data_IF_441254183290
#
_entry.id   IF_441254183290
#
_cell.length_a   1.000
_cell.length_b   1.000
_cell.length_c   1.000
_cell.angle_alpha   90.00
_cell.angle_beta   90.00
_cell.angle_gamma   90.00
#
_symmetry.space_group_name_H-M   'P 1'
#
loop_
_entity.id
_entity.type
_entity.pdbx_description
1 polymer ?
#
# COMPACT_ATOMS: atom_id res chain seq x y z
N UNK A 1 -24.92 -28.77 -76.46
CA UNK A 1 -24.32 -27.88 -76.96
C UNK A 1 -24.79 -26.67 -76.09
N UNK A 2 -23.43 -26.14 -75.86
CA UNK A 2 -22.71 -25.39 -75.00
C UNK A 2 -23.81 -24.85 -74.16
N UNK A 3 -23.49 -25.13 -72.40
CA UNK A 3 -23.55 -23.77 -71.41
C UNK A 3 -22.28 -23.33 -70.67
N UNK A 4 -22.22 -22.17 -71.10
CA UNK A 4 -21.31 -21.29 -70.59
C UNK A 4 -21.26 -21.61 -68.84
N UNK A 5 -20.37 -21.90 -68.09
CA UNK A 5 -20.10 -21.83 -66.90
C UNK A 5 -19.35 -20.18 -66.31
N UNK A 6 -19.99 -19.65 -65.96
CA UNK A 6 -19.42 -18.58 -65.42
C UNK A 6 -18.92 -18.66 -63.93
N UNK A 7 -17.56 -18.29 -63.91
CA UNK A 7 -16.43 -18.13 -62.51
C UNK A 7 -17.03 -17.31 -61.82
N UNK A 8 -17.38 -17.16 -60.15
CA UNK A 8 -16.96 -15.90 -59.73
C UNK A 8 -16.01 -16.03 -59.22
N UNK A 9 -15.06 -14.64 -59.04
CA UNK A 9 -13.82 -14.53 -58.98
C UNK A 9 -14.00 -14.71 -57.45
N UNK A 10 -12.57 -15.11 -56.66
CA UNK A 10 -12.70 -15.33 -55.03
C UNK A 10 -11.98 -14.04 -54.78
N UNK A 11 -12.75 -12.89 -54.38
CA UNK A 11 -12.23 -11.93 -53.71
C UNK A 11 -11.65 -12.03 -52.08
N UNK A 12 -9.86 -12.30 -51.96
CA UNK A 12 -9.51 -12.69 -50.96
C UNK A 12 -9.26 -11.47 -49.70
N UNK A 13 -9.78 -12.21 -48.69
CA UNK A 13 -10.23 -11.54 -47.70
C UNK A 13 -8.72 -11.08 -46.70
N UNK A 14 -7.58 -10.61 -46.82
CA UNK A 14 -6.85 -10.81 -45.61
C UNK A 14 -7.32 -9.87 -44.52
N UNK A 15 -7.19 -10.95 -43.79
CA UNK A 15 -7.40 -10.66 -42.32
C UNK A 15 -6.16 -9.76 -41.43
N UNK A 16 -6.24 -9.05 -41.41
CA UNK A 16 -5.03 -7.92 -40.56
C UNK A 16 -5.35 -8.29 -39.34
N UNK A 17 -4.26 -9.16 -38.91
CA UNK A 17 -4.06 -9.37 -37.44
C UNK A 17 -3.66 -8.47 -37.01
N UNK A 18 -4.20 -7.31 -36.64
CA UNK A 18 -4.05 -6.65 -35.32
C UNK A 18 -3.54 -7.12 -34.27
N UNK A 19 -2.47 -7.55 -33.99
CA UNK A 19 -1.98 -8.06 -32.51
C UNK A 19 -2.50 -6.74 -31.94
N UNK A 20 -3.62 -6.65 -31.07
CA UNK A 20 -3.72 -6.04 -29.92
C UNK A 20 -2.46 -6.34 -28.74
N UNK A 21 -1.29 -5.98 -28.69
CA UNK A 21 -0.36 -6.15 -27.48
C UNK A 21 -1.10 -5.37 -26.34
N UNK A 22 -1.59 -6.37 -25.12
CA UNK A 22 -2.28 -5.62 -24.32
C UNK A 22 -0.67 -4.75 -23.44
N UNK A 23 -1.10 -4.03 -23.59
CA UNK A 23 0.54 -3.17 -22.68
C UNK A 23 0.62 -3.28 -21.34
N UNK A 24 1.93 -4.41 -20.61
CA UNK A 24 1.81 -4.21 -19.56
C UNK A 24 1.49 -3.51 -18.26
N UNK A 25 0.33 -3.51 -17.66
CA UNK A 25 0.27 -3.03 -16.43
C UNK A 25 1.90 -2.29 -15.65
N UNK A 26 1.96 -1.36 -15.72
CA UNK A 26 3.16 -0.67 -14.84
C UNK A 26 3.29 -1.75 -13.55
N UNK A 27 4.70 -1.76 -12.77
CA UNK A 27 5.18 -2.64 -12.32
C UNK A 27 5.30 -4.41 -12.45
N UNK A 28 4.71 -4.63 -13.89
CA UNK A 28 5.00 -6.21 -13.86
C UNK A 28 5.89 -6.38 -14.39
N UNK A 29 6.67 -7.85 -13.16
CA UNK A 29 8.10 -8.02 -13.45
C UNK A 29 9.21 -8.04 -14.92
N UNK A 30 9.77 -7.50 -15.28
CA UNK A 30 10.40 -7.90 -16.28
C UNK A 30 11.04 -8.67 -15.57
N UNK A 31 11.63 -9.65 -17.00
CA UNK A 31 12.60 -11.03 -16.86
C UNK A 31 13.23 -10.93 -15.89
N UNK A 32 14.07 -10.01 -15.29
CA UNK A 32 14.95 -10.24 -14.14
C UNK A 32 14.68 -9.08 -12.78
N UNK A 33 14.24 -10.35 -12.36
CA UNK A 33 13.97 -10.05 -10.88
C UNK A 33 15.04 -10.03 -9.66
N UNK A 34 15.95 -8.77 -8.78
CA UNK A 34 16.74 -9.23 -8.19
C UNK A 34 16.25 -8.78 -7.05
N UNK A 35 16.95 -10.26 -6.38
CA UNK A 35 16.57 -10.35 -4.47
C UNK A 35 17.73 -9.88 -3.90
N UNK A 36 18.52 -9.13 -4.40
CA UNK A 36 19.93 -8.70 -3.41
C UNK A 36 19.52 -7.20 -3.30
N UNK A 37 19.47 -6.63 -2.22
CA UNK A 37 19.61 -4.83 -2.19
C UNK A 37 20.62 -4.45 -2.03
N UNK A 38 20.63 -3.33 -2.81
CA UNK A 38 22.10 -2.69 -2.24
C UNK A 38 21.94 -0.96 -2.19
N UNK A 39 22.53 0.06 -1.89
CA UNK A 39 22.47 1.09 -1.53
C UNK A 39 23.62 1.72 -2.27
N UNK A 40 23.93 2.99 -3.15
CA UNK A 40 24.39 3.04 -3.68
C UNK A 40 24.59 4.77 -3.14
N UNK A 41 25.22 5.60 -2.96
CA UNK A 41 25.37 7.01 -2.31
C UNK A 41 25.67 7.92 -3.40
N UNK A 42 25.64 7.51 -4.53
CA UNK A 42 26.10 8.49 -5.92
C UNK A 42 24.70 8.56 -6.76
N UNK A 43 23.85 7.61 -6.34
CA UNK A 43 22.60 7.51 -7.11
C UNK A 43 21.31 8.50 -6.54
N UNK A 44 20.04 9.10 -7.83
CA UNK A 44 19.27 10.14 -7.41
C UNK A 44 18.51 9.35 -6.33
N UNK A 45 18.02 10.19 -5.43
CA UNK A 45 17.30 9.54 -4.33
C UNK A 45 15.61 10.27 -4.72
N UNK A 46 14.71 8.94 -4.91
CA UNK A 46 13.20 9.38 -4.55
C UNK A 46 12.72 8.68 -3.84
N UNK A 47 11.42 9.49 -3.01
CA UNK A 47 10.68 8.88 -2.14
C UNK A 47 9.75 7.86 -2.88
N UNK A 48 9.16 6.64 -2.67
CA UNK A 48 8.53 5.42 -3.08
C UNK A 48 7.21 5.94 -4.26
N UNK A 49 6.53 6.89 -3.63
CA UNK A 49 4.74 7.24 -4.26
C UNK A 49 5.30 8.43 -5.06
N UNK A 50 5.96 9.85 -4.75
CA UNK A 50 6.59 10.33 -5.64
C UNK A 50 6.96 10.09 -6.53
N UNK A 51 8.09 8.79 -6.72
CA UNK A 51 9.06 8.05 -7.98
C UNK A 51 7.57 7.24 -8.94
N UNK A 52 6.42 6.77 -7.88
CA UNK A 52 5.36 6.10 -8.94
C UNK A 52 4.45 6.72 -9.48
N UNK A 53 4.13 8.27 -9.27
CA UNK A 53 3.61 9.22 -9.73
C UNK A 53 4.45 10.19 -11.02
N UNK A 54 5.41 10.27 -10.76
CA UNK A 54 6.26 10.85 -11.83
C UNK A 54 6.89 9.92 -12.97
N UNK A 55 5.95 8.54 -12.88
CA UNK A 55 6.37 7.35 -13.96
C UNK A 55 7.46 6.86 -13.81
N UNK A 56 8.53 7.42 -12.58
CA UNK A 56 10.03 6.87 -12.77
C UNK A 56 10.20 5.57 -12.46
N UNK A 57 9.25 5.07 -11.27
CA UNK A 57 8.95 3.92 -10.85
C UNK A 57 7.63 3.25 -11.13
N UNK A 58 7.61 1.97 -10.67
CA UNK A 58 6.29 1.37 -11.21
C UNK A 58 6.13 0.05 -9.92
N UNK A 59 5.13 0.27 -9.38
CA UNK A 59 4.78 -0.98 -8.16
C UNK A 59 3.68 -1.94 -8.64
N UNK A 60 3.91 -3.11 -8.33
CA UNK A 60 2.84 -3.94 -8.35
C UNK A 60 2.73 -5.01 -7.41
N UNK A 61 1.72 -5.19 -6.76
CA UNK A 61 1.33 -6.28 -5.64
C UNK A 61 0.23 -7.45 -6.28
N UNK A 62 1.16 -8.58 -5.71
CA UNK A 62 0.13 -9.99 -5.67
C UNK A 62 0.03 -10.24 -4.15
N UNK A 63 -1.41 -10.40 -3.38
CA UNK A 63 -1.54 -10.52 -2.63
C UNK A 63 -1.33 -11.78 -2.59
N UNK A 64 -1.16 -12.81 -1.27
CA UNK A 64 -1.28 -14.14 -1.35
C UNK A 64 -1.93 -14.19 -0.09
N UNK A 65 -2.25 -13.73 0.72
CA UNK A 65 -3.15 -13.44 2.26
C UNK A 65 -3.07 -12.34 3.28
N UNK A 66 -3.94 -11.98 3.87
CA UNK A 66 -4.26 -11.18 5.09
C UNK A 66 -2.88 -10.50 5.21
N UNK A 67 -1.73 -11.60 5.72
CA UNK A 67 -0.57 -11.59 6.26
C UNK A 67 0.58 -11.05 5.40
N UNK A 68 0.23 -11.43 3.73
CA UNK A 68 1.94 -11.87 2.82
C UNK A 68 0.89 -11.26 1.43
N UNK A 69 1.96 -10.35 0.93
CA UNK A 69 1.78 -10.08 -0.54
C UNK A 69 3.31 -9.53 -1.13
N UNK A 70 3.47 -10.68 -2.37
CA UNK A 70 4.77 -10.11 -2.60
C UNK A 70 4.25 -8.87 -3.19
N UNK A 71 5.19 -7.78 -3.36
CA UNK A 71 5.29 -6.32 -4.31
C UNK A 71 6.81 -6.01 -4.37
N UNK A 72 6.20 -5.92 -5.96
CA UNK A 72 7.36 -5.90 -7.04
C UNK A 72 7.77 -4.19 -7.37
N UNK A 73 8.50 -3.70 -7.68
CA UNK A 73 9.02 -2.62 -7.48
C UNK A 73 10.31 -2.54 -8.75
N UNK A 74 9.73 -1.31 -9.89
CA UNK A 74 10.51 -1.56 -11.04
C UNK A 74 11.18 -0.09 -11.48
N UNK A 75 12.43 -0.31 -11.59
CA UNK A 75 13.11 1.31 -11.60
C UNK A 75 12.72 1.37 -13.57
N UNK A 76 12.10 2.25 -13.91
CA UNK A 76 11.03 2.63 -15.15
C UNK A 76 12.39 3.63 -16.06
N UNK A 77 13.12 3.98 -15.60
CA UNK A 77 14.70 4.80 -15.90
C UNK A 77 15.42 3.93 -15.99
N UNK A 78 16.55 4.66 -17.32
CA UNK A 78 17.95 4.53 -17.48
C UNK A 78 19.09 4.65 -16.59
N UNK A 79 18.66 4.99 -15.81
CA UNK A 79 20.04 5.28 -14.42
C UNK A 79 19.20 4.71 -13.27
N UNK A 80 20.53 4.63 -12.54
CA UNK A 80 20.14 3.88 -11.10
C UNK A 80 19.30 5.07 -10.46
N UNK A 81 18.40 4.21 -9.31
CA UNK A 81 17.65 5.00 -8.79
C UNK A 81 17.63 4.80 -7.52
N UNK A 82 17.85 5.62 -6.38
CA UNK A 82 17.64 5.06 -4.74
C UNK A 82 16.30 5.22 -4.31
N UNK A 83 15.56 4.23 -4.12
CA UNK A 83 14.61 4.37 -3.35
C UNK A 83 13.84 4.64 -2.16
N UNK A 84 13.52 6.03 -1.53
CA UNK A 84 13.12 5.35 0.22
C UNK A 84 11.74 5.17 0.28
N UNK A 85 11.60 4.02 0.81
CA UNK A 85 10.10 3.72 1.27
C UNK A 85 9.86 3.44 2.76
N UNK A 86 8.55 4.30 2.76
CA UNK A 86 7.67 4.53 4.05
C UNK A 86 7.67 3.41 5.14
N UNK A 87 7.95 3.75 6.61
CA UNK A 87 7.92 2.53 7.31
C UNK A 87 6.56 1.51 7.32
N UNK A 88 5.17 2.07 6.73
CA UNK A 88 4.00 1.52 6.45
C UNK A 88 3.31 2.06 5.24
N UNK A 89 3.10 1.18 4.52
CA UNK A 89 2.27 1.11 3.46
C UNK A 89 0.86 0.25 3.48
N UNK A 90 -0.12 0.80 2.17
CA UNK A 90 -1.35 0.11 2.18
C UNK A 90 -1.38 -0.77 0.68
N UNK A 91 -2.08 -1.92 0.32
CA UNK A 91 -2.53 -2.61 -0.69
C UNK A 91 -4.35 -2.48 -0.99
N UNK A 92 -4.47 -2.03 -1.96
CA UNK A 92 -5.83 -1.70 -2.20
C UNK A 92 -6.13 -2.21 -3.23
N UNK A 93 -7.10 -2.83 -3.78
CA UNK A 93 -8.05 -3.31 -4.85
C UNK A 93 -8.23 -2.50 -5.84
N UNK A 94 -7.34 -2.39 -6.92
CA UNK A 94 -8.07 -1.75 -8.08
C UNK A 94 -9.39 -2.38 -9.12
N UNK A 95 -10.54 -1.69 -8.87
CA UNK A 95 -11.47 -2.11 -10.07
C UNK A 95 -10.81 -2.26 -11.45
N UNK A 96 -10.83 -3.24 -11.76
CA UNK A 96 -10.01 -3.38 -13.42
C UNK A 96 -10.51 -2.00 -13.97
N UNK A 97 -9.73 -0.92 -14.19
CA UNK A 97 -9.67 0.02 -15.08
C UNK A 97 -10.57 -0.64 -16.25
N UNK A 98 -11.94 0.00 -16.28
CA UNK A 98 -13.28 -0.05 -17.17
C UNK A 98 -12.69 -0.17 -18.74
N UNK A 99 -11.76 -0.93 -18.98
CA UNK A 99 -11.88 -0.51 -20.85
C UNK A 99 -13.82 -0.53 -21.48
N UNK A 100 -13.84 -0.05 -23.06
CA UNK A 100 -14.72 0.44 -22.70
C UNK A 100 -16.13 -0.14 -23.01
N UNK A 101 -16.10 -1.41 -22.80
CA UNK A 101 -16.74 -2.05 -23.06
C UNK A 101 -16.82 -3.28 -21.99
N UNK A 102 -16.85 -3.51 -20.46
CA UNK A 102 -16.72 -4.17 -19.44
C UNK A 102 -18.10 -5.07 -19.58
N UNK A 103 -19.38 -4.88 -20.16
CA UNK A 103 -21.30 -4.83 -19.83
C UNK A 103 -21.07 -6.00 -20.82
N UNK A 104 -20.31 -6.56 -22.12
CA UNK A 104 -20.78 -7.25 -22.95
C UNK A 104 -20.29 -8.75 -23.01
N UNK A 105 -18.82 -8.63 -22.09
CA UNK A 105 -18.44 -10.15 -21.99
C UNK A 105 -18.96 -10.98 -20.67
N UNK A 106 -19.62 -9.98 -19.74
CA UNK A 106 -19.87 -10.06 -18.49
C UNK A 106 -21.18 -11.21 -18.65
N UNK A 107 -21.60 -10.96 -19.85
CA UNK A 107 -23.40 -11.27 -20.12
C UNK A 107 -23.63 -12.66 -21.08
N UNK A 108 -21.79 -12.90 -21.32
CA UNK A 108 -22.67 -14.27 -22.05
C UNK A 108 -22.25 -15.14 -21.57
N UNK A 109 -21.00 -15.18 -20.35
CA UNK A 109 -20.66 -16.66 -20.11
C UNK A 109 -21.54 -16.84 -18.16
N UNK A 110 -22.64 -17.46 -19.14
CA UNK A 110 -23.46 -18.31 -18.03
C UNK A 110 -22.58 -19.05 -17.18
N UNK A 111 -22.53 -18.84 -15.75
CA UNK A 111 -21.55 -19.79 -15.01
C UNK A 111 -20.89 -18.95 -13.99
N UNK A 112 -21.79 -19.05 -12.63
CA UNK A 112 -20.63 -18.63 -11.42
C UNK A 112 -20.81 -17.07 -11.01
N UNK A 113 -21.10 -16.91 -10.15
CA UNK A 113 -21.53 -15.42 -9.88
C UNK A 113 -20.11 -15.21 -9.05
N UNK A 114 -19.26 -14.15 -9.83
CA UNK A 114 -17.87 -13.32 -9.27
C UNK A 114 -18.63 -12.47 -8.29
N UNK A 115 -18.28 -12.91 -7.00
CA UNK A 115 -18.49 -12.49 -5.84
C UNK A 115 -17.99 -10.63 -5.91
N UNK A 116 -19.10 -10.33 -6.41
CA UNK A 116 -19.04 -8.77 -6.54
C UNK A 116 -19.28 -7.72 -5.08
N UNK A 117 -17.56 -7.98 -4.70
CA UNK A 117 -17.72 -7.31 -3.23
C UNK A 117 -16.62 -6.85 -3.38
N UNK A 118 -16.15 -5.79 -2.58
CA UNK A 118 -15.30 -4.63 -2.60
C UNK A 118 -14.17 -6.01 -1.97
N UNK A 119 -12.82 -5.87 -2.77
CA UNK A 119 -11.27 -6.55 -1.68
C UNK A 119 -11.26 -5.70 -0.64
N UNK A 120 -10.72 -6.77 0.16
CA UNK A 120 -9.83 -6.22 1.63
C UNK A 120 -8.51 -5.29 1.20
N UNK A 121 -8.67 -4.32 1.57
CA UNK A 121 -6.83 -3.73 1.63
C UNK A 121 -6.64 -4.19 2.77
N UNK A 122 -5.16 -4.53 2.99
CA UNK A 122 -4.16 -4.47 3.73
C UNK A 122 -2.64 -3.20 4.17
N UNK A 123 -2.91 -3.49 5.07
CA UNK A 123 -1.52 -2.29 5.95
C UNK A 123 -0.12 -2.95 6.15
N UNK A 124 0.96 -2.12 6.23
CA UNK A 124 2.12 -3.06 7.31
C UNK A 124 2.90 -2.82 6.56
N UNK A 125 4.50 -3.51 6.74
CA UNK A 125 5.44 -3.18 6.05
C UNK A 125 6.19 -4.03 5.28
N UNK A 126 7.00 -3.19 4.25
CA UNK A 126 7.66 -3.78 3.45
C UNK A 126 9.02 -4.26 3.75
N UNK A 127 9.51 -5.63 3.39
CA UNK A 127 10.71 -6.25 4.19
C UNK A 127 11.27 -6.68 3.22
N UNK A 128 12.94 -7.06 2.87
CA UNK A 128 13.20 -7.55 2.22
C UNK A 128 13.45 -9.09 2.06
N UNK A 129 13.03 -10.27 1.04
CA UNK A 129 13.35 -11.43 0.72
C UNK A 129 14.44 -12.10 -0.08
N UNK A 130 14.34 -13.43 0.78
CA UNK A 130 15.94 -14.08 0.31
C UNK A 130 16.88 -13.89 0.73
N UNK A 131 17.77 -13.87 0.05
CA UNK A 131 19.63 -13.54 0.94
C UNK A 131 19.50 -11.92 1.57
N UNK A 132 18.76 -11.23 1.50
CA UNK A 132 19.01 -9.82 2.35
C UNK A 132 17.92 -9.74 3.35
N UNK A 133 17.49 -10.89 3.75
CA UNK A 133 16.48 -10.65 5.22
C UNK A 133 17.66 -10.81 6.80
N UNK A 134 18.83 -10.30 5.94
CA UNK A 134 20.15 -10.25 6.80
C UNK A 134 20.73 -8.90 7.16
N UNK A 135 19.75 -7.81 6.09
CA UNK A 135 20.57 -6.48 6.08
C UNK A 135 19.17 -5.68 6.69
N UNK A 136 19.72 -4.81 7.34
CA UNK A 136 19.14 -3.94 8.06
C UNK A 136 18.00 -2.80 7.22
N UNK A 137 17.46 -3.31 7.19
CA UNK A 137 16.36 -2.59 6.12
C UNK A 137 15.22 -1.53 6.81
N UNK A 138 16.30 -0.13 6.54
CA UNK A 138 15.44 1.23 6.76
C UNK A 138 15.31 2.11 5.95
N UNK A 139 14.02 0.99 5.13
CA UNK A 139 13.27 1.50 4.20
C UNK A 139 14.61 1.93 2.64
N UNK A 140 15.84 2.12 2.51
CA UNK A 140 16.22 2.73 1.95
C UNK A 140 16.84 1.65 0.58
N UNK A 141 16.63 1.46 -0.62
CA UNK A 141 18.14 0.81 -1.33
C UNK A 141 17.96 1.47 -3.09
N UNK A 142 18.91 1.11 -3.61
CA UNK A 142 18.76 1.27 -5.11
C UNK A 142 18.55 0.18 -5.52
N UNK A 143 17.64 0.89 -6.90
CA UNK A 143 17.68 -0.26 -7.93
C UNK A 143 18.49 0.04 -9.42
N UNK A 144 18.98 -0.83 -9.94
CA UNK A 144 19.68 -0.44 -11.23
C UNK A 144 18.60 -0.23 -12.41
N UNK A 145 19.16 0.08 -13.08
CA UNK A 145 18.36 0.91 -14.56
C UNK A 145 17.54 -0.50 -15.16
N UNK A 146 15.98 -0.30 -15.20
CA UNK A 146 15.40 -1.28 -16.00
C UNK A 146 15.16 -2.56 -15.17
N UNK A 147 15.46 -2.67 -13.83
CA UNK A 147 15.09 -3.60 -13.14
C UNK A 147 13.99 -3.60 -12.01
N UNK A 148 13.76 -4.81 -11.60
CA UNK A 148 12.79 -4.99 -10.29
C UNK A 148 13.32 -5.49 -9.45
N UNK A 149 12.65 -5.04 -8.76
CA UNK A 149 13.36 -5.46 -6.72
C UNK A 149 11.71 -6.22 -6.59
N UNK A 150 12.19 -7.46 -5.55
CA UNK A 150 11.04 -8.13 -5.13
C UNK A 150 11.00 -8.07 -3.66
N UNK A 151 9.88 -7.73 -2.46
CA UNK A 151 10.18 -7.40 -1.49
C UNK A 151 8.36 -8.11 -0.83
N UNK A 152 8.34 -8.19 0.29
CA UNK A 152 7.02 -8.72 0.82
C UNK A 152 6.61 -7.57 1.97
N UNK A 153 5.65 -7.47 1.40
CA UNK A 153 4.75 -7.15 2.44
C UNK A 153 3.92 -7.37 3.54
N UNK A 154 4.40 -7.50 4.74
CA UNK A 154 3.98 -8.35 6.03
C UNK A 154 2.93 -7.22 6.57
N UNK A 155 1.44 -8.11 6.06
CA UNK A 155 0.28 -6.79 6.31
C UNK A 155 -0.91 -7.44 7.24
N UNK A 156 -1.62 -6.72 7.66
CA UNK A 156 -3.05 -7.19 8.22
C UNK A 156 -4.01 -6.86 7.55
N UNK A 157 -5.66 -7.28 7.62
CA UNK A 157 -6.52 -6.75 7.02
C UNK A 157 -6.94 -5.56 7.32
N UNK A 158 -7.14 -4.79 7.06
CA UNK A 158 -7.68 -3.26 7.41
C UNK A 158 -8.70 -2.77 7.73
N UNK A 159 -9.60 -3.97 6.91
CA UNK A 159 -11.07 -3.67 7.35
C UNK A 159 -12.33 -5.59 8.09
N UNK A 160 -12.90 -5.37 8.66
CA UNK A 160 -13.55 -6.57 9.25
C UNK A 160 -14.22 -7.12 8.34
N UNK A 161 -15.21 -8.06 7.82
CA UNK A 161 -15.89 -8.81 6.94
C UNK A 161 -15.32 -8.46 5.37
N UNK A 162 -14.58 -8.07 5.20
CA UNK A 162 -14.01 -8.10 3.62
C UNK A 162 -13.70 -9.21 3.47
N UNK A 163 -13.29 -10.27 1.90
CA UNK A 163 -12.73 -11.18 1.42
C UNK A 163 -11.51 -10.84 1.76
N UNK A 164 -10.36 -12.39 2.24
CA UNK A 164 -9.37 -11.90 2.30
C UNK A 164 -8.68 -11.98 0.68
N UNK A 165 -7.71 -11.05 0.95
CA UNK A 165 -7.14 -10.52 -0.53
C UNK A 165 -6.47 -11.37 -1.31
N UNK A 166 -6.80 -11.79 -2.43
CA UNK A 166 -6.49 -12.62 -3.36
C UNK A 166 -5.51 -12.46 -4.46
N UNK A 167 -4.62 -13.01 -4.86
CA UNK A 167 -3.50 -13.26 -6.71
C UNK A 167 -4.55 -12.71 -7.70
N UNK A 168 -5.98 -13.57 -6.96
CA UNK A 168 -6.60 -13.28 -9.00
C UNK A 168 -7.15 -11.73 -8.98
N UNK A 169 -6.94 -10.85 -8.29
CA UNK A 169 -7.66 -9.65 -8.00
C UNK A 169 -6.41 -8.51 -7.73
N UNK A 170 -6.94 -7.25 -8.74
CA UNK A 170 -5.50 -6.57 -8.77
C UNK A 170 -5.12 -5.26 -7.85
N UNK A 171 -4.15 -5.18 -7.33
CA UNK A 171 -4.16 -4.10 -6.03
C UNK A 171 -2.90 -3.40 -7.14
N UNK A 172 -2.78 -1.88 -6.40
CA UNK A 172 -1.94 -1.37 -6.35
C UNK A 172 -1.18 -0.64 -4.65
N UNK A 173 -0.31 -0.22 -4.75
CA UNK A 173 0.40 -0.37 -3.56
C UNK A 173 0.17 1.73 -2.86
N UNK A 174 -0.18 2.44 -1.80
CA UNK A 174 -0.81 3.55 -1.46
C UNK A 174 -0.48 3.84 -0.14
N UNK A 175 -0.22 4.95 0.02
CA UNK A 175 0.57 5.66 1.22
C UNK A 175 -0.79 5.12 2.23
N UNK A 176 -0.44 4.98 3.39
CA UNK A 176 -1.35 4.24 4.41
C UNK A 176 -2.41 5.28 5.12
N UNK A 177 -1.75 6.14 4.95
CA UNK A 177 -2.64 7.25 5.16
C UNK A 177 -3.89 7.84 4.44
N UNK A 178 -3.52 7.47 3.30
CA UNK A 178 -5.02 7.46 2.23
C UNK A 178 -5.94 6.24 2.59
N UNK A 179 -5.77 5.33 3.43
CA UNK A 179 -6.64 3.95 3.47
C UNK A 179 -6.78 4.23 5.34
N UNK A 180 -6.20 4.44 6.06
CA UNK A 180 -6.29 4.83 7.86
C UNK A 180 -6.70 6.47 7.91
N UNK A 181 -7.79 6.24 8.57
CA UNK A 181 -7.71 7.74 9.53
C UNK A 181 -7.14 7.77 10.87
N UNK A 182 -7.35 6.61 11.52
CA UNK A 182 -7.01 6.90 13.09
C UNK A 182 -5.68 6.86 12.57
N UNK A 183 -4.75 7.77 13.88
CA UNK A 183 -3.08 7.62 13.70
C UNK A 183 -2.87 7.44 14.66
N UNK A 184 -3.72 6.26 15.45
CA UNK A 184 -2.69 5.15 16.59
C UNK A 184 -2.61 3.93 15.57
N UNK A 185 -3.39 3.73 14.74
CA UNK A 185 -3.43 2.67 13.88
C UNK A 185 -2.21 2.82 12.69
N UNK A 186 -2.13 4.26 12.58
CA UNK A 186 -0.80 4.35 10.97
C UNK A 186 0.31 4.09 12.07
N UNK A 187 0.14 4.86 13.60
CA UNK A 187 0.99 4.74 14.34
C UNK A 187 2.00 3.08 14.56
N UNK A 188 1.25 2.25 14.71
CA UNK A 188 1.08 0.99 15.16
C UNK A 188 1.62 -0.04 13.81
N UNK A 189 0.99 0.00 12.41
CA UNK A 189 1.28 -0.37 11.09
C UNK A 189 2.84 0.05 11.08
N UNK A 190 3.27 1.60 11.76
CA UNK A 190 4.90 2.21 11.18
C UNK A 190 5.87 1.44 12.00
N UNK A 191 5.51 1.19 13.07
CA UNK A 191 6.28 0.32 14.17
C UNK A 191 6.13 -1.36 14.46
N UNK A 192 5.43 -1.85 13.38
CA UNK A 192 4.50 -3.12 13.22
C UNK A 192 6.15 -3.99 12.68
N UNK A 193 6.71 -4.71 13.46
CA UNK A 193 7.65 -5.74 13.29
C UNK A 193 7.35 -6.83 12.78
N UNK A 194 6.77 -7.54 11.94
CA UNK A 194 6.80 -8.83 11.36
C UNK A 194 7.72 -9.88 12.40
N UNK A 195 9.20 -9.44 12.27
CA UNK A 195 9.71 -11.19 13.15
C UNK A 195 9.63 -10.73 15.07
N UNK A 196 8.93 -10.10 15.41
CA UNK A 196 8.33 -10.16 16.98
C UNK A 196 7.12 -9.92 17.46
N UNK A 197 6.31 -9.10 16.34
CA UNK A 197 5.07 -9.07 16.86
C UNK A 197 4.11 -10.12 16.38
N UNK A 198 3.10 -10.49 16.92
CA UNK A 198 2.03 -11.06 16.94
C UNK A 198 0.97 -10.93 15.27
N UNK A 199 0.99 -11.30 14.47
CA UNK A 199 -0.03 -10.53 13.23
C UNK A 199 -1.84 -10.35 13.66
N UNK A 200 -1.90 -11.55 15.03
CA UNK A 200 -3.13 -11.55 14.94
C UNK A 200 -3.16 -10.55 15.63
N UNK A 201 -2.70 -10.31 16.70
CA UNK A 201 -2.73 -9.21 18.06
C UNK A 201 -2.95 -7.58 16.80
N UNK A 202 -2.23 -7.92 15.95
CA UNK A 202 -1.77 -6.61 15.20
C UNK A 202 -3.53 -6.81 14.39
N UNK A 203 -3.50 -7.92 13.69
CA UNK A 203 -5.07 -7.66 12.89
C UNK A 203 -6.44 -7.84 14.07
N UNK A 204 -6.46 -7.42 15.17
CA UNK A 204 -7.14 -7.67 16.52
C UNK A 204 -7.43 -5.84 16.57
N UNK A 205 -6.21 -5.26 17.08
CA UNK A 205 -5.88 -3.78 16.66
C UNK A 205 -6.41 -2.64 15.55
N UNK A 206 -6.18 -3.26 14.33
CA UNK A 206 -6.53 -2.79 13.16
C UNK A 206 -7.79 -2.79 12.83
N UNK A 207 -8.95 -3.94 13.11
CA UNK A 207 -10.48 -4.06 13.59
C UNK A 207 -10.79 -3.17 14.50
N UNK A 208 -10.06 -2.98 15.54
CA UNK A 208 -10.68 -2.82 16.61
C UNK A 208 -11.01 -0.46 16.62
N UNK A 209 -9.54 -0.37 15.76
CA UNK A 209 -9.63 1.15 15.17
C UNK A 209 -9.93 1.46 13.95
N UNK A 210 -9.62 0.24 13.06
CA UNK A 210 -10.66 0.89 11.98
C UNK A 210 -12.43 0.60 11.61
N UNK A 211 -12.33 -0.18 12.16
CA UNK A 211 -13.66 -0.95 11.91
C UNK A 211 -14.94 -0.95 13.12
N UNK A 212 -14.07 -0.73 14.13
CA UNK A 212 -14.47 -0.12 16.01
C UNK A 212 -15.43 -1.38 16.23
N UNK A 213 -14.83 -2.81 15.86
CA UNK A 213 -15.19 -3.87 16.66
C UNK A 213 -14.69 -3.38 18.33
N UNK A 214 -16.07 -4.02 18.70
CA UNK A 214 -15.68 -3.72 20.59
C UNK A 214 -14.60 -5.08 20.72
N UNK A 215 -14.17 -5.00 22.16
CA UNK A 215 -13.21 -5.99 22.66
C UNK A 215 -13.31 -7.38 22.71
N UNK A 216 -15.04 -7.29 23.30
CA UNK A 216 -15.81 -7.97 23.48
C UNK A 216 -16.50 -9.01 22.11
N UNK A 217 -16.48 -8.01 21.45
CA UNK A 217 -16.87 -8.89 20.08
C UNK A 217 -15.90 -9.56 19.14
N UNK A 218 -14.54 -8.77 19.55
CA UNK A 218 -13.20 -9.42 19.09
C UNK A 218 -13.31 -11.05 20.08
N UNK A 219 -13.15 -10.87 21.18
CA UNK A 219 -12.94 -12.05 21.75
C UNK A 219 -13.74 -13.26 21.64
N UNK A 220 -14.90 -12.74 20.87
CA UNK A 220 -16.18 -13.54 20.29
C UNK A 220 -15.94 -14.38 18.79
N UNK A 221 -14.88 -13.70 18.23
CA UNK A 221 -14.86 -13.99 16.68
C UNK A 221 -13.87 -15.57 17.20
N UNK A 222 -14.69 -16.44 15.70
CA UNK A 222 -13.76 -17.48 16.01
C UNK A 222 -13.21 -18.03 14.35
N UNK A 223 -12.40 -18.61 14.09
CA UNK A 223 -11.70 -19.47 13.10
C UNK A 223 -12.35 -20.62 12.65
N UNK A 224 -12.99 -20.66 11.35
CA UNK A 224 -13.60 -22.34 10.74
C UNK A 224 -14.93 -22.79 11.84
N UNK A 225 -15.85 -21.82 11.27
CA UNK A 225 -17.22 -22.37 11.71
C UNK A 225 -17.78 -23.70 11.37
N UNK A 226 -16.78 -24.97 12.14
CA UNK A 226 -17.17 -26.18 12.07
C UNK A 226 -18.14 -26.95 13.01
N UNK A 227 -19.03 -28.03 12.91
CA UNK A 227 -19.50 -28.47 13.57
C UNK A 227 -18.23 -28.98 15.00
N UNK A 228 -19.15 -28.30 16.71
CA UNK A 228 -17.85 -28.17 17.45
C UNK A 228 -17.72 -26.88 17.84
N UNK A 229 -18.15 -25.88 17.11
CA UNK A 229 -18.07 -24.27 18.04
C UNK A 229 -16.61 -23.73 17.43
N UNK A 230 -15.90 -23.78 16.58
CA UNK A 230 -14.71 -23.26 16.12
C UNK A 230 -14.04 -22.78 16.97
N UNK A 231 -12.46 -22.52 16.60
CA UNK A 231 -11.18 -22.19 17.21
C UNK A 231 -11.32 -20.44 17.81
N UNK A 232 -11.11 -19.51 18.50
CA UNK A 232 -11.03 -18.62 18.77
C UNK A 232 -10.15 -18.19 17.65
N UNK A 233 -10.67 -16.62 16.98
CA UNK A 233 -9.65 -15.85 16.33
C UNK A 233 -8.63 -15.42 17.06
N UNK A 234 -9.12 -14.92 18.19
CA UNK A 234 -7.67 -14.61 18.74
C UNK A 234 -7.92 -14.95 20.65
N UNK A 235 -6.77 -15.00 21.04
CA UNK A 235 -6.19 -15.76 22.37
C UNK A 235 -6.67 -14.45 23.35
N UNK A 236 -6.93 -14.52 24.47
CA UNK A 236 -7.14 -13.64 25.81
C UNK A 236 -5.69 -12.95 26.08
N UNK A 237 -4.52 -13.19 25.92
CA UNK A 237 -3.08 -12.56 25.73
C UNK A 237 -2.76 -11.72 24.70
N UNK A 238 -3.28 -12.15 23.32
CA UNK A 238 -3.30 -11.33 22.32
C UNK A 238 -3.85 -10.31 22.44
N UNK A 239 -5.51 -10.29 22.92
CA UNK A 239 -6.82 -9.38 23.01
C UNK A 239 -5.91 -8.09 24.52
N UNK A 240 -5.34 -8.54 25.33
CA UNK A 240 -4.94 -7.98 26.37
C UNK A 240 -3.54 -7.56 25.97
N UNK A 241 -2.78 -7.66 25.43
CA UNK A 241 -1.37 -6.77 24.73
C UNK A 241 -1.99 -6.30 23.56
N UNK A 242 -3.16 -6.23 22.78
CA UNK A 242 -3.78 -5.26 21.61
C UNK A 242 -4.13 -4.29 22.73
N UNK A 243 -5.14 -4.22 23.68
CA UNK A 243 -5.41 -3.42 24.20
C UNK A 243 -4.41 -2.45 24.73
N UNK A 244 -3.41 -2.97 24.99
CA UNK A 244 -1.94 -1.99 25.76
C UNK A 244 -1.45 -1.48 24.85
N UNK A 245 -1.50 -1.80 24.05
CA UNK A 245 -0.42 -1.47 22.13
C UNK A 245 -1.38 -0.30 21.90
N UNK A 246 -3.13 -0.26 21.79
CA UNK A 246 -3.83 0.94 21.54
C UNK A 246 -3.71 1.97 22.33
N UNK A 247 -3.62 1.80 23.52
CA UNK A 247 -3.47 2.97 24.42
C UNK A 247 -2.41 3.51 24.59
N UNK A 248 -1.53 2.89 24.52
CA UNK A 248 0.13 3.54 23.99
C UNK A 248 -0.26 4.40 22.31
N UNK A 249 -0.11 3.81 21.51
CA UNK A 249 -0.59 4.36 20.55
C UNK A 249 -1.01 5.46 20.42
N UNK A 250 -2.69 5.46 21.43
CA UNK A 250 -3.28 6.79 21.35
C UNK A 250 -2.25 8.28 22.25
N UNK A 251 -2.01 7.73 23.21
CA UNK A 251 -1.14 8.86 23.72
C UNK A 251 0.44 8.97 23.10
N UNK A 252 0.64 8.41 22.37
CA UNK A 252 1.82 8.88 21.35
C UNK A 252 1.07 9.41 20.22
N UNK A 253 0.49 9.44 19.78
CA UNK A 253 -0.37 9.86 18.43
C UNK A 253 -0.79 11.22 18.92
N UNK A 254 -1.70 11.73 20.12
CA UNK A 254 -2.17 12.65 20.78
C UNK A 254 -0.87 13.59 20.88
N UNK A 255 0.51 13.07 21.62
CA UNK A 255 1.71 13.62 21.81
C UNK A 255 2.32 14.45 20.43
N UNK A 256 2.44 13.38 19.24
CA UNK A 256 2.82 14.00 18.17
C UNK A 256 1.85 15.06 17.75
N UNK A 257 0.66 15.01 17.04
CA UNK A 257 0.06 15.93 17.08
C UNK A 257 0.19 17.25 17.55
N UNK A 258 0.01 17.14 19.10
CA UNK A 258 0.54 18.27 19.84
C UNK A 258 1.73 19.09 19.65
N UNK A 259 2.51 17.91 19.41
CA UNK A 259 3.70 18.44 18.90
C UNK A 259 4.01 19.48 17.70
N UNK A 260 3.21 18.42 16.66
CA UNK A 260 2.76 19.24 15.10
C UNK A 260 2.44 20.68 14.76
N UNK A 261 1.27 20.58 16.08
CA UNK A 261 0.68 21.90 16.38
C UNK A 261 1.35 22.66 16.87
N UNK A 262 2.29 22.58 17.89
CA UNK A 262 3.40 24.04 18.28
C UNK A 262 4.37 24.10 17.80
N UNK A 263 4.67 23.49 15.93
CA UNK A 263 5.78 23.94 15.42
C UNK A 263 5.73 24.63 14.08
N UNK A 264 4.80 25.24 14.32
CA UNK A 264 4.51 26.56 13.22
C UNK A 264 2.99 27.59 13.52
N UNK A 265 3.34 29.27 13.11
CA UNK A 265 5.22 29.72 13.09
C UNK A 265 4.90 30.44 13.86
N UNK A 266 6.74 30.86 14.62
CA UNK A 266 6.72 31.93 14.87
C UNK A 266 7.60 32.86 13.43
N UNK A 267 7.29 33.66 12.44
CA UNK A 267 7.60 34.28 11.39
C UNK A 267 7.14 35.98 12.05
N UNK A 268 8.18 36.72 11.78
CA UNK A 268 8.33 38.24 11.91
C UNK A 268 7.76 38.53 13.23
N UNK A 269 8.58 38.85 14.10
CA UNK A 269 8.38 39.48 15.02
C UNK A 269 9.80 40.78 14.05
N UNK A 270 9.28 41.64 13.59
CA UNK A 270 9.75 43.15 13.02
C UNK A 270 10.61 43.41 14.07
N UNK A 271 12.04 43.12 14.74
CA UNK A 271 12.84 43.73 15.86
C UNK A 271 12.91 45.39 15.31
N UNK A 272 12.33 46.25 14.97
CA UNK A 272 12.50 47.56 14.89
C UNK A 272 11.37 48.04 15.39
N UNK A 273 11.28 48.26 16.54
CA UNK A 273 10.85 49.34 17.50
C UNK A 273 12.27 49.49 18.77
N UNK A 274 13.21 50.33 18.77
CA UNK A 274 13.55 50.87 19.79
C UNK A 274 12.42 51.38 20.54
N UNK A 275 11.97 51.51 21.82
CA UNK A 275 11.80 52.57 22.54
C UNK A 275 12.44 53.82 22.47
N UNK A 276 12.60 54.50 21.94
CA UNK A 276 12.73 55.80 22.57
C UNK A 276 12.25 56.29 23.54
N UNK A 277 13.09 56.33 24.52
CA UNK A 277 13.05 56.60 26.01
C UNK A 277 12.71 58.55 25.42
N UNK A 278 11.54 59.44 25.52
CA UNK A 278 11.49 60.31 25.64
C UNK A 278 11.89 60.87 27.08
N UNK A 279 13.70 61.54 27.06
CA UNK A 279 14.16 61.71 28.59
C UNK A 279 13.46 63.32 28.75
N UNK A 280 12.27 63.60 29.40
CA UNK A 280 11.38 64.72 30.10
C UNK A 280 12.59 65.35 30.85
N UNK A 281 12.93 66.25 29.90
CA UNK A 281 14.09 67.46 30.75
C UNK A 281 12.74 67.97 31.71
N UNK A 282 13.19 67.68 33.10
CA UNK A 282 12.64 68.26 34.23
C UNK A 282 13.70 69.91 34.02
N UNK A 283 13.50 71.08 33.61
CA UNK A 283 13.85 71.85 33.84
C UNK A 283 12.94 72.89 34.99
N UNK A 284 13.79 73.73 36.06
CA UNK A 284 13.42 74.39 36.98
C UNK A 284 12.79 75.18 36.83
N UNK A 285 11.88 75.80 37.69
CA UNK A 285 11.73 77.02 38.45
C UNK A 285 11.16 76.74 40.20
#
# INVERSE_FOLDING_TARGET
MVKRIQLPTVLGIVLLLCGTSIAPVNGTPKKSVMTTLSLKSDAPQVELFEGIEKQQLGARVYPMSAYSSSVYISNLTTAPLTVKVPAAVSSVHILAQAGPNPGLLQGLQGGQQTQVGDSQAVGGNLNPVGNNQKIDFNGLFTIPPEKTVKLKLSSVCLEHGKPCPSSLKTYELRPIESQVQDQALVLVLQKFNPKHDDLEMVQAIAWHLSSHLGWQELASKKKHQIVGGGVPFFTPAQLIAAKKVVEVARIESHKLAAQKAKSFPDSNVNSDTRPVLSRVRQGRR
#
